data_IF_440135369605
#
_entry.id   IF_440135369605
#
_cell.length_a   1.000
_cell.length_b   1.000
_cell.length_c   1.000
_cell.angle_alpha   90.00
_cell.angle_beta   90.00
_cell.angle_gamma   90.00
#
_symmetry.space_group_name_H-M   'P 1'
#
loop_
_entity.id
_entity.type
_entity.pdbx_description
1 polymer ?
#
# COMPACT_ATOMS: atom_id res chain seq x y z
N UNK A 1 6.03 7.99 -23.94
CA UNK A 1 5.80 7.10 -24.24
C UNK A 1 5.93 6.21 -23.76
N UNK A 2 4.86 5.48 -23.30
CA UNK A 2 4.49 4.51 -21.64
C UNK A 2 5.40 3.38 -22.00
N UNK A 3 5.86 2.97 -20.86
CA UNK A 3 6.70 1.71 -20.96
C UNK A 3 5.91 0.68 -20.69
N UNK A 4 6.56 -0.27 -21.72
CA UNK A 4 5.45 -1.29 -21.62
C UNK A 4 5.97 -2.58 -20.38
N UNK A 5 6.90 -2.35 -19.59
CA UNK A 5 6.98 -2.61 -18.21
C UNK A 5 6.04 -2.78 -17.39
N UNK A 6 5.36 -1.61 -17.50
CA UNK A 6 3.64 -1.65 -16.33
C UNK A 6 2.98 -2.75 -16.41
N UNK A 7 2.75 -3.22 -18.01
CA UNK A 7 1.79 -4.34 -17.99
C UNK A 7 2.39 -5.49 -17.90
N UNK A 8 3.92 -5.97 -18.29
CA UNK A 8 4.40 -7.37 -17.19
C UNK A 8 3.84 -7.52 -15.68
N UNK A 9 3.49 -6.66 -15.15
CA UNK A 9 3.27 -6.43 -13.30
C UNK A 9 1.81 -5.99 -13.04
N UNK A 10 0.74 -6.27 -14.39
CA UNK A 10 -0.38 -5.97 -14.57
C UNK A 10 -0.94 -7.56 -13.94
N UNK A 11 -1.96 -8.38 -12.63
CA UNK A 11 -2.43 -9.04 -12.69
C UNK A 11 -4.08 -9.30 -12.81
N UNK A 12 -4.81 -9.94 -12.64
CA UNK A 12 -6.09 -10.05 -13.33
C UNK A 12 -6.95 -9.80 -11.31
N UNK A 13 -8.88 -9.40 -11.70
CA UNK A 13 -8.75 -9.19 -10.07
C UNK A 13 -9.00 -10.36 -9.48
N UNK A 14 -8.95 -12.16 -10.11
CA UNK A 14 -9.07 -13.35 -9.44
C UNK A 14 -7.71 -13.51 -8.40
N UNK A 15 -6.94 -12.78 -9.27
CA UNK A 15 -5.37 -12.51 -8.44
C UNK A 15 -5.43 -12.24 -7.67
N UNK A 16 -5.77 -11.11 -7.55
CA UNK A 16 -5.55 -9.83 -6.53
C UNK A 16 -6.96 -10.76 -5.17
N UNK A 17 -8.08 -11.11 -5.78
CA UNK A 17 -8.61 -11.58 -4.71
C UNK A 17 -7.85 -12.72 -3.53
N UNK A 18 -7.72 -13.66 -4.38
CA UNK A 18 -6.63 -14.50 -4.06
C UNK A 18 -5.70 -13.95 -2.87
N UNK A 19 -4.58 -13.37 -3.93
CA UNK A 19 -3.62 -12.91 -2.95
C UNK A 19 -4.33 -12.58 -1.42
N UNK A 20 -5.20 -11.80 -1.91
CA UNK A 20 -6.22 -11.24 -0.29
C UNK A 20 -6.67 -12.16 0.82
N UNK A 21 -7.21 -13.20 0.11
CA UNK A 21 -7.78 -13.82 0.74
C UNK A 21 -6.97 -15.05 1.14
N UNK A 22 -5.66 -15.01 1.36
CA UNK A 22 -4.65 -16.25 1.72
C UNK A 22 -3.98 -15.06 2.83
N UNK A 23 -3.71 -13.74 2.75
CA UNK A 23 -3.39 -13.11 3.91
C UNK A 23 -4.07 -13.13 4.90
N UNK A 24 -5.23 -12.82 4.53
CA UNK A 24 -6.64 -12.95 5.53
C UNK A 24 -6.25 -14.37 6.67
N UNK A 25 -6.39 -15.39 5.81
CA UNK A 25 -6.10 -17.04 6.43
C UNK A 25 -4.98 -17.22 7.78
N UNK A 26 -4.03 -16.40 7.01
CA UNK A 26 -2.48 -16.70 7.42
C UNK A 26 -2.49 -15.47 8.48
N UNK A 27 -1.80 -14.32 8.03
CA UNK A 27 -0.71 -13.57 8.57
C UNK A 27 -2.23 -12.69 9.45
N UNK A 28 -3.02 -12.29 9.15
CA UNK A 28 -3.89 -11.12 9.58
C UNK A 28 -4.40 -11.68 10.79
N UNK A 29 -4.72 -12.95 10.88
CA UNK A 29 -5.36 -12.82 12.33
C UNK A 29 -4.39 -12.93 13.81
N UNK A 30 -3.18 -13.06 13.53
CA UNK A 30 -2.34 -13.05 14.14
C UNK A 30 -2.16 -11.58 14.59
N UNK A 31 -1.85 -10.34 13.78
CA UNK A 31 -1.48 -9.02 14.05
C UNK A 31 -3.00 -8.54 14.59
N UNK A 32 -4.26 -9.13 14.06
CA UNK A 32 -5.11 -8.62 14.89
C UNK A 32 -5.53 -9.07 16.28
N UNK A 33 -4.93 -10.90 16.60
CA UNK A 33 -4.83 -11.16 17.74
C UNK A 33 -3.77 -9.86 18.47
N UNK A 34 -2.62 -9.49 18.01
CA UNK A 34 -1.67 -8.82 18.66
C UNK A 34 -1.96 -7.55 18.86
N UNK A 35 -2.81 -7.11 18.12
CA UNK A 35 -3.80 -5.64 18.69
C UNK A 35 -4.91 -5.85 19.72
N UNK A 36 -5.62 -6.83 20.17
CA UNK A 36 -6.35 -7.23 20.98
C UNK A 36 -5.60 -6.91 22.31
N UNK A 37 -4.33 -8.28 22.40
CA UNK A 37 -3.83 -8.54 23.18
C UNK A 37 -2.82 -7.09 23.84
N UNK A 38 -2.45 -6.50 23.19
CA UNK A 38 -2.51 -4.68 23.84
C UNK A 38 -3.86 -3.77 24.31
N UNK A 39 -4.98 -4.73 24.32
CA UNK A 39 -5.72 -4.00 24.79
C UNK A 39 -6.67 -2.93 23.79
N UNK A 40 -6.44 -2.81 22.12
CA UNK A 40 -6.95 -2.34 21.15
C UNK A 40 -8.57 -2.76 20.88
N UNK A 41 -9.16 -1.93 20.77
CA UNK A 41 -10.91 -2.68 19.72
C UNK A 41 -10.52 -2.46 18.31
N UNK A 42 -10.96 -3.35 17.31
CA UNK A 42 -11.33 -3.58 15.95
C UNK A 42 -10.20 -4.30 15.45
N UNK A 43 -10.05 -4.58 14.38
CA UNK A 43 -9.36 -5.47 13.34
C UNK A 43 -8.27 -4.78 12.88
N UNK A 44 -7.14 -5.02 12.53
CA UNK A 44 -5.97 -4.48 11.80
C UNK A 44 -6.16 -3.79 10.40
N UNK A 45 -5.60 -2.85 9.65
CA UNK A 45 -5.59 -2.26 8.68
C UNK A 45 -4.71 -3.49 7.58
N UNK A 46 -5.32 -3.70 6.27
CA UNK A 46 -4.90 -4.10 5.15
C UNK A 46 -5.01 -3.98 3.96
N UNK A 47 -5.24 -2.31 3.91
CA UNK A 47 -5.12 -1.51 3.07
C UNK A 47 -5.08 -0.01 3.31
N UNK A 48 -4.22 0.56 2.45
CA UNK A 48 -4.91 1.88 2.33
C UNK A 48 -4.88 2.74 1.15
N UNK A 49 -6.05 3.95 1.37
CA UNK A 49 -6.88 4.66 0.09
C UNK A 49 -6.20 5.70 0.12
N UNK A 50 -5.74 6.17 -0.93
CA UNK A 50 -5.45 7.78 -1.75
C UNK A 50 -6.37 7.86 -2.46
N UNK A 51 -6.74 9.39 -2.87
CA UNK A 51 -7.24 9.00 -4.36
C UNK A 51 -6.10 9.30 -5.05
N UNK A 52 -6.28 8.91 -6.34
CA UNK A 52 -5.33 9.15 -7.95
C UNK A 52 -4.83 9.79 -8.05
N UNK A 53 -5.17 11.55 -7.92
CA UNK A 53 -4.76 12.29 -8.15
C UNK A 53 -3.58 13.09 -7.27
N UNK A 54 -3.69 12.60 -5.39
CA UNK A 54 -2.52 12.16 -4.93
C UNK A 54 -1.18 11.33 -4.97
N UNK A 55 -1.27 10.29 -5.35
CA UNK A 55 -0.68 9.13 -6.15
C UNK A 55 0.24 9.77 -7.08
N UNK A 56 -1.05 10.06 -7.73
CA UNK A 56 -0.18 11.15 -8.85
C UNK A 56 0.62 12.09 -8.66
N UNK A 57 0.39 12.75 -7.83
CA UNK A 57 1.31 14.30 -7.30
C UNK A 57 2.26 13.85 -6.67
N UNK A 58 2.09 12.67 -5.89
CA UNK A 58 3.34 12.07 -4.87
C UNK A 58 4.41 11.83 -5.87
N UNK A 59 3.90 11.15 -7.26
CA UNK A 59 4.54 9.97 -8.67
C UNK A 59 5.60 11.46 -8.99
N UNK A 60 4.88 12.68 -9.10
CA UNK A 60 5.43 13.74 -10.07
C UNK A 60 6.63 14.25 -9.11
N UNK A 61 6.17 14.62 -7.60
CA UNK A 61 6.93 15.02 -6.56
C UNK A 61 8.60 14.20 -7.03
N UNK A 62 8.42 13.02 -6.29
CA UNK A 62 9.61 12.23 -6.76
C UNK A 62 10.27 12.46 -7.91
N UNK A 63 9.97 12.32 -9.05
CA UNK A 63 10.35 12.40 -9.70
C UNK A 63 11.39 13.82 -10.25
N UNK A 64 10.65 15.11 -9.63
CA UNK A 64 10.92 16.31 -9.61
C UNK A 64 12.02 16.59 -8.85
N UNK A 65 11.92 15.93 -7.53
CA UNK A 65 13.10 15.88 -6.81
C UNK A 65 14.61 15.09 -7.04
N UNK A 66 13.89 13.88 -7.51
CA UNK A 66 14.86 12.46 -7.62
C UNK A 66 15.39 12.35 -9.06
N UNK A 67 14.53 12.69 -10.03
CA UNK A 67 15.05 12.12 -11.34
C UNK A 67 13.89 10.36 -12.06
N UNK A 68 13.64 10.30 -12.86
CA UNK A 68 12.46 9.33 -13.52
C UNK A 68 13.40 8.12 -13.39
N UNK A 69 14.75 7.95 -12.95
CA UNK A 69 15.39 6.66 -12.49
C UNK A 69 15.31 6.43 -10.82
N UNK A 70 14.06 7.05 -9.78
CA UNK A 70 14.18 7.01 -9.26
C UNK A 70 12.94 5.30 -8.73
N UNK A 71 12.99 5.27 -7.35
CA UNK A 71 12.52 3.88 -7.35
C UNK A 71 11.34 4.66 -6.26
N UNK A 72 10.09 4.22 -6.10
CA UNK A 72 9.43 4.11 -5.13
C UNK A 72 8.94 3.08 -4.06
N UNK A 73 8.92 3.38 -2.90
CA UNK A 73 9.23 1.94 -1.74
C UNK A 73 7.77 1.61 -0.96
N UNK A 74 6.96 1.03 -1.09
CA UNK A 74 6.03 0.88 -0.50
C UNK A 74 6.34 0.11 1.16
N UNK A 75 6.15 0.88 2.06
CA UNK A 75 7.30 0.02 3.53
C UNK A 75 5.73 0.14 4.05
N UNK A 76 5.80 -1.01 4.90
CA UNK A 76 4.92 -1.50 6.06
C UNK A 76 5.14 -0.62 7.01
N UNK A 77 4.40 -0.10 7.83
CA UNK A 77 4.63 0.65 8.82
C UNK A 77 3.52 0.20 9.78
N UNK A 78 3.41 0.37 11.66
CA UNK A 78 3.02 0.76 12.54
C UNK A 78 2.94 1.87 13.25
N UNK A 79 1.19 2.72 13.50
CA UNK A 79 1.22 3.75 14.20
C UNK A 79 1.39 3.63 15.78
N UNK A 80 2.44 4.23 16.34
CA UNK A 80 2.75 4.08 18.01
C UNK A 80 1.17 4.30 18.82
N UNK A 81 1.73 3.48 19.81
CA UNK A 81 0.89 3.74 20.86
C UNK A 81 1.02 4.92 21.90
N UNK A 82 2.27 5.32 21.80
CA UNK A 82 2.60 6.29 23.02
C UNK A 82 2.54 7.21 23.01
N UNK A 83 2.75 8.01 21.23
CA UNK A 83 3.38 8.91 20.45
C UNK A 83 2.00 9.46 19.16
N UNK A 84 2.25 10.69 18.66
CA UNK A 84 1.53 11.38 17.46
C UNK A 84 2.73 10.85 16.76
N UNK A 85 2.81 10.88 15.57
CA UNK A 85 4.10 10.90 14.48
C UNK A 85 3.44 12.26 13.65
N UNK A 86 2.46 12.83 13.59
CA UNK A 86 1.96 14.33 13.14
C UNK A 86 0.70 14.64 13.30
N UNK A 87 0.60 15.64 13.46
CA UNK A 87 -0.66 16.36 13.94
C UNK A 87 -2.12 16.36 13.43
N UNK A 88 -1.76 15.36 12.09
CA UNK A 88 -2.83 15.00 11.41
C UNK A 88 -3.37 13.59 11.45
N UNK A 89 -2.58 12.71 12.74
CA UNK A 89 -2.59 11.58 12.43
C UNK A 89 -4.03 11.49 13.83
N UNK A 90 -4.69 10.62 13.24
CA UNK A 90 -6.35 10.10 14.17
C UNK A 90 -5.80 9.51 15.30
N UNK A 91 -6.34 10.07 16.35
CA UNK A 91 -5.90 9.39 17.64
C UNK A 91 -6.71 7.64 17.63
N UNK A 92 -7.29 7.15 16.90
CA UNK A 92 -8.09 6.01 16.92
C UNK A 92 -7.15 5.24 15.81
N UNK A 93 -6.08 5.82 15.27
CA UNK A 93 -5.02 4.94 14.77
C UNK A 93 -4.04 4.67 15.18
N UNK A 94 -4.15 4.26 16.79
CA UNK A 94 -2.91 3.67 17.81
C UNK A 94 -2.90 2.25 17.48
N UNK A 95 -1.61 1.49 17.33
CA UNK A 95 -1.67 0.67 16.39
C UNK A 95 -2.01 0.07 15.60
N UNK A 96 -2.51 0.84 14.71
CA UNK A 96 -2.51 0.63 13.55
C UNK A 96 -1.59 0.00 12.68
N UNK A 97 -1.97 -1.08 12.09
CA UNK A 97 -0.35 -1.56 10.97
C UNK A 97 -1.18 -0.07 9.80
N UNK A 98 -0.21 0.16 9.12
CA UNK A 98 -0.04 1.27 7.52
C UNK A 98 1.13 1.19 6.75
N UNK A 99 0.31 1.19 5.53
CA UNK A 99 1.82 1.70 4.49
C UNK A 99 1.77 2.59 3.86
N UNK A 100 3.00 2.88 3.56
CA UNK A 100 3.53 4.65 3.62
C UNK A 100 4.72 4.53 2.50
N UNK A 101 4.49 5.39 1.86
CA UNK A 101 5.53 5.22 0.22
C UNK A 101 6.15 6.36 0.45
N UNK A 102 8.22 6.00 0.31
CA UNK A 102 8.96 6.86 0.17
C UNK A 102 9.77 7.01 -1.22
N UNK A 103 10.47 8.02 -1.45
CA UNK A 103 11.31 7.81 -2.42
C UNK A 103 12.97 6.90 -2.41
N UNK A 104 13.52 6.37 -2.95
CA UNK A 104 14.69 6.35 -3.47
C UNK A 104 15.28 6.62 -4.25
N UNK A 105 16.61 6.35 -4.39
CA UNK A 105 17.39 6.76 -5.42
C UNK A 105 18.20 5.11 -5.42
N UNK A 106 18.39 4.85 -6.89
CA UNK A 106 18.33 3.55 -7.33
C UNK A 106 19.72 3.90 -8.20
N UNK A 107 20.99 3.42 -8.10
CA UNK A 107 22.31 3.53 -8.03
C UNK A 107 22.83 2.16 -8.66
N UNK A 108 23.94 2.17 -9.33
CA UNK A 108 24.55 1.03 -10.21
C UNK A 108 24.42 -0.09 -8.82
N UNK A 109 24.89 0.03 -7.91
CA UNK A 109 25.27 -0.68 -6.88
C UNK A 109 24.45 -0.65 -5.50
N UNK A 110 23.64 0.51 -5.23
CA UNK A 110 22.88 0.26 -3.79
C UNK A 110 21.38 1.36 -4.28
N UNK A 111 20.53 0.82 -3.84
CA UNK A 111 19.31 1.37 -3.27
C UNK A 111 19.22 2.18 -1.89
N UNK A 112 19.12 3.41 -1.89
CA UNK A 112 19.17 4.14 -0.55
C UNK A 112 17.95 5.35 -0.52
N UNK A 113 17.99 5.30 1.05
CA UNK A 113 16.43 6.13 0.91
C UNK A 113 16.93 8.03 0.19
N UNK A 114 15.92 8.40 -0.21
CA UNK A 114 16.18 9.62 -0.72
C UNK A 114 15.54 10.96 0.49
N UNK A 115 16.31 11.52 1.52
CA UNK A 115 16.11 12.37 2.82
C UNK A 115 15.37 13.18 2.10
N UNK A 116 15.19 13.81 0.54
CA UNK A 116 14.90 15.07 0.23
C UNK A 116 13.78 14.86 -0.07
N UNK A 117 13.10 13.79 -0.09
CA UNK A 117 11.53 13.98 -0.61
C UNK A 117 10.83 13.59 0.79
N UNK A 118 9.86 14.10 1.09
CA UNK A 118 9.24 13.67 2.67
C UNK A 118 8.16 12.08 2.17
N UNK A 119 8.00 11.49 2.68
CA UNK A 119 6.88 10.00 2.89
C UNK A 119 5.44 10.47 2.55
N UNK A 120 5.07 9.74 1.59
CA UNK A 120 3.95 9.86 1.30
C UNK A 120 2.59 9.00 2.63
N UNK A 121 2.52 9.38 3.70
CA UNK A 121 1.32 8.40 4.61
C UNK A 121 0.00 8.87 4.37
N UNK A 122 -0.82 8.95 5.59
CA UNK A 122 -2.30 9.61 5.83
C UNK A 122 -3.00 9.09 4.91
N UNK A 123 -2.76 7.93 4.07
CA UNK A 123 -4.16 7.30 3.90
C UNK A 123 -5.17 6.72 4.33
N UNK A 124 -6.23 6.79 4.08
CA UNK A 124 -7.34 6.13 4.68
C UNK A 124 -7.25 4.78 5.33
N UNK A 125 -6.96 4.09 6.56
CA UNK A 125 -6.81 2.86 6.62
C UNK A 125 -8.06 2.23 6.59
N UNK A 126 -7.94 1.15 6.42
CA UNK A 126 -9.67 0.25 6.03
C UNK A 126 -9.17 -1.44 6.84
N UNK A 127 -9.53 -1.72 7.96
CA UNK A 127 -9.80 -2.81 8.12
C UNK A 127 -10.45 -3.73 7.44
N UNK A 128 -10.74 -5.24 7.30
CA UNK A 128 -11.18 -6.32 6.57
C UNK A 128 -12.77 -6.18 6.62
N UNK A 129 -13.38 -5.99 8.42
CA UNK A 129 -14.97 -5.63 8.13
C UNK A 129 -14.88 -4.52 8.00
N UNK A 130 -14.59 -3.22 7.86
CA UNK A 130 -14.66 -2.13 7.39
C UNK A 130 -15.95 -1.83 6.09
N UNK A 131 -16.49 -1.59 6.09
CA UNK A 131 -18.39 -1.35 4.97
C UNK A 131 -17.91 -0.14 4.44
N UNK A 132 -17.41 0.97 5.04
CA UNK A 132 -17.00 1.52 4.49
C UNK A 132 -15.86 2.60 4.78
N UNK A 133 -15.10 3.76 3.52
CA UNK A 133 -13.79 3.94 4.24
C UNK A 133 -15.06 5.73 4.85
N UNK A 134 -13.71 6.48 5.53
CA UNK A 134 -14.23 7.65 5.57
C UNK A 134 -13.83 8.81 4.37
N UNK A 135 -14.75 8.99 3.44
CA UNK A 135 -14.72 9.63 2.38
C UNK A 135 -13.74 11.73 2.72
N UNK A 136 -14.65 12.10 4.18
CA UNK A 136 -13.82 13.36 4.24
C UNK A 136 -12.80 13.03 4.91
N UNK A 137 -11.90 12.01 4.49
CA UNK A 137 -9.87 11.85 4.81
C UNK A 137 -9.36 12.17 3.82
N UNK A 138 -10.32 12.25 2.43
CA UNK A 138 -9.61 11.73 1.39
C UNK A 138 -9.37 13.18 0.04
N UNK A 139 -8.76 14.36 1.11
CA UNK A 139 -8.64 15.35 0.62
C UNK A 139 -7.74 15.04 -1.29
N UNK A 140 -7.64 15.81 -1.88
CA UNK A 140 -7.13 15.91 -3.61
C UNK A 140 -5.69 16.76 -3.00
N UNK A 141 -5.66 17.24 -2.20
CA UNK A 141 -4.46 18.49 -1.98
C UNK A 141 -3.16 17.17 -1.49
N UNK A 142 -2.08 16.89 -2.17
CA UNK A 142 -1.02 16.42 -1.98
C UNK A 142 -0.45 16.68 -0.49
N UNK A 143 -0.18 17.40 -0.20
CA UNK A 143 0.16 18.07 1.61
C UNK A 143 -0.06 17.92 2.39
N UNK A 144 -1.29 17.28 2.25
CA UNK A 144 -1.90 16.63 3.18
C UNK A 144 -1.53 14.94 3.96
N UNK A 145 -0.87 14.76 2.97
CA UNK A 145 -0.49 13.72 3.14
C UNK A 145 0.99 12.84 2.99
N UNK A 146 2.13 14.05 3.36
CA UNK A 146 3.17 13.65 3.41
C UNK A 146 3.69 14.05 5.09
N UNK A 147 4.47 13.25 5.33
CA UNK A 147 5.32 13.00 7.14
C UNK A 147 6.58 13.17 6.67
N UNK A 148 7.62 13.89 7.37
CA UNK A 148 9.06 14.11 7.68
C UNK A 148 9.21 12.14 7.82
N UNK A 149 10.46 12.35 7.37
CA UNK A 149 11.12 11.16 7.19
C UNK A 149 11.87 10.44 8.46
N UNK A 150 11.30 11.39 9.65
CA UNK A 150 11.74 10.77 10.96
C UNK A 150 10.73 10.02 11.51
N UNK A 151 9.32 10.51 11.16
CA UNK A 151 7.83 10.36 10.98
C UNK A 151 7.76 8.67 10.63
N UNK A 152 8.54 8.44 9.29
CA UNK A 152 8.14 7.75 8.56
C UNK A 152 9.14 6.41 9.13
N UNK A 153 10.49 6.67 9.19
CA UNK A 153 11.42 5.77 10.65
C UNK A 153 10.70 5.36 11.59
N UNK A 154 10.25 6.19 12.39
CA UNK A 154 9.12 5.50 13.76
C UNK A 154 8.20 4.38 13.26
N UNK A 155 7.48 4.67 12.04
CA UNK A 155 5.89 3.77 11.72
C UNK A 155 6.79 2.41 11.05
N UNK A 156 7.75 2.51 10.15
CA UNK A 156 8.85 1.14 10.47
C UNK A 156 9.51 0.52 11.32
N UNK A 157 10.05 1.40 12.33
CA UNK A 157 10.50 0.65 13.16
C UNK A 157 9.35 0.18 14.71
N UNK A 158 8.66 1.27 14.68
CA UNK A 158 7.66 0.46 15.65
C UNK A 158 6.48 -0.84 14.80
N UNK A 159 6.56 -0.72 13.61
CA UNK A 159 6.33 -2.59 12.69
C UNK A 159 7.09 -3.53 13.06
N UNK A 160 8.65 -3.02 13.03
CA UNK A 160 9.78 -3.96 13.21
C UNK A 160 9.63 -4.49 14.78
N UNK A 161 9.45 -3.63 15.47
CA UNK A 161 9.80 -3.98 17.08
C UNK A 161 8.27 -4.99 17.43
N UNK A 162 6.96 -4.39 16.70
CA UNK A 162 5.78 -4.94 16.94
C UNK A 162 5.12 -6.28 16.20
N UNK A 163 4.97 -5.85 15.23
CA UNK A 163 4.08 -6.79 13.72
C UNK A 163 4.68 -7.76 13.58
N UNK A 164 6.11 -7.51 12.84
CA UNK A 164 7.15 -8.47 12.15
C UNK A 164 7.65 -9.13 13.38
N UNK A 165 8.06 -9.10 14.49
CA UNK A 165 8.64 -10.23 15.53
C UNK A 165 6.98 -10.69 16.03
N UNK A 166 6.12 -10.53 16.02
CA UNK A 166 5.21 -11.09 16.38
C UNK A 166 5.02 -12.42 14.97
N UNK A 167 4.96 -12.16 13.72
CA UNK A 167 4.86 -12.88 12.76
C UNK A 167 5.96 -13.73 12.32
N UNK A 168 7.47 -13.33 13.08
CA UNK A 168 8.40 -14.12 12.92
C UNK A 168 8.51 -15.24 13.75
N UNK A 169 7.82 -14.53 15.11
CA UNK A 169 7.64 -15.84 16.00
C UNK A 169 6.67 -17.00 15.85
N UNK A 170 6.32 -16.99 14.90
CA UNK A 170 4.97 -17.63 13.96
C UNK A 170 5.72 -18.85 12.92
N UNK A 171 6.63 -17.68 12.85
CA UNK A 171 7.45 -18.40 11.70
C UNK A 171 7.36 -17.79 10.17
N UNK A 172 6.44 -17.12 10.32
CA UNK A 172 6.57 -16.24 8.74
C UNK A 172 7.48 -15.17 8.38
N UNK A 173 8.15 -15.18 7.88
CA UNK A 173 8.94 -14.36 7.29
C UNK A 173 8.08 -13.34 6.29
N UNK A 174 8.21 -11.95 6.63
CA UNK A 174 8.07 -10.81 6.23
C UNK A 174 8.68 -9.76 5.54
N UNK A 175 8.50 -9.48 4.22
CA UNK A 175 8.76 -8.60 3.49
C UNK A 175 8.39 -7.35 4.00
N UNK A 176 9.21 -6.17 4.04
CA UNK A 176 8.99 -4.50 4.99
C UNK A 176 9.14 -4.11 3.60
N UNK A 177 9.44 -4.13 2.16
CA UNK A 177 9.61 -3.22 1.52
C UNK A 177 9.54 -3.60 -0.09
N UNK A 178 9.02 -2.91 -0.95
CA UNK A 178 8.44 -3.03 -1.87
C UNK A 178 8.71 -2.47 -3.19
N UNK A 179 9.54 -2.35 -4.01
CA UNK A 179 9.84 -0.95 -5.01
C UNK A 179 9.80 -1.27 -6.07
N UNK A 180 9.11 -0.15 -6.57
CA UNK A 180 8.61 0.21 -8.13
C UNK A 180 9.54 1.31 -8.61
N UNK A 181 9.39 0.74 -9.97
CA UNK A 181 10.25 2.02 -10.76
C UNK A 181 9.27 2.81 -10.65
N UNK A 182 9.67 4.50 -10.69
CA UNK A 182 8.86 5.69 -10.64
C UNK A 182 8.21 5.63 -11.82
N UNK A 183 8.62 5.31 -12.77
CA UNK A 183 7.77 5.03 -14.34
C UNK A 183 6.67 4.02 -14.30
N UNK A 184 6.92 2.92 -13.81
CA UNK A 184 6.02 2.25 -13.59
C UNK A 184 5.08 2.11 -13.00
N UNK A 185 4.90 3.04 -11.55
CA UNK A 185 4.20 3.67 -11.16
C UNK A 185 2.95 4.97 -11.99
N UNK A 186 3.99 5.32 -12.41
CA UNK A 186 3.40 6.65 -13.39
C UNK A 186 2.38 6.01 -14.47
N UNK A 187 2.98 5.20 -15.17
CA UNK A 187 2.68 4.35 -16.30
C UNK A 187 1.08 4.04 -15.78
N UNK A 188 0.99 3.60 -14.72
CA UNK A 188 -0.12 2.36 -13.97
C UNK A 188 -1.48 3.31 -13.97
N UNK A 189 -0.48 4.37 -13.36
CA UNK A 189 -1.67 5.70 -12.61
C UNK A 189 -2.44 6.04 -14.34
N UNK A 190 -1.56 6.49 -14.74
CA UNK A 190 -2.16 7.18 -16.33
C UNK A 190 -3.09 6.38 -16.88
N UNK A 191 -2.67 4.92 -17.09
CA UNK A 191 -3.60 3.97 -17.53
C UNK A 191 -4.31 4.12 -17.15
N UNK A 192 -4.90 3.66 -15.43
CA UNK A 192 -6.22 3.90 -15.06
C UNK A 192 -6.75 4.92 -15.22
N UNK A 193 -6.56 5.91 -15.22
CA UNK A 193 -7.00 7.11 -16.00
C UNK A 193 -7.73 6.89 -16.58
N UNK A 194 -6.78 6.86 -18.04
CA UNK A 194 -7.21 6.23 -19.63
C UNK A 194 -8.34 5.58 -19.16
N UNK A 195 -8.82 4.32 -18.57
CA UNK A 195 -9.52 3.17 -18.81
C UNK A 195 -10.91 3.66 -17.76
N UNK A 196 -10.72 4.76 -16.61
CA UNK A 196 -11.61 5.37 -16.36
C UNK A 196 -12.89 6.48 -17.43
N UNK A 197 -11.29 7.02 -17.79
CA UNK A 197 -12.71 8.09 -18.62
C UNK A 197 -13.27 7.42 -19.60
N UNK A 198 -12.86 6.55 -20.51
CA UNK A 198 -13.48 5.68 -21.28
C UNK A 198 -14.51 5.07 -20.68
N UNK A 199 -14.84 5.15 -19.43
CA UNK A 199 -15.88 4.70 -18.76
C UNK A 199 -16.70 5.81 -18.52
N UNK A 200 -16.11 7.00 -18.65
CA UNK A 200 -16.92 8.27 -18.07
C UNK A 200 -16.93 8.33 -16.22
N UNK A 201 -16.07 7.43 -15.67
CA UNK A 201 -15.43 7.41 -14.22
C UNK A 201 -14.41 8.71 -14.01
N UNK A 202 -15.17 9.64 -12.97
CA UNK A 202 -13.85 10.92 -13.06
C UNK A 202 -13.13 10.84 -11.71
N UNK A 203 -14.18 9.92 -10.38
CA UNK A 203 -13.04 9.97 -9.48
C UNK A 203 -12.89 8.70 -9.17
N UNK A 204 -11.50 8.51 -8.97
CA UNK A 204 -10.82 7.28 -9.14
C UNK A 204 -10.18 7.44 -7.27
N UNK A 205 -10.20 6.11 -6.30
CA UNK A 205 -9.47 6.12 -5.60
C UNK A 205 -8.05 4.99 -5.85
N UNK A 206 -7.50 4.70 -5.34
CA UNK A 206 -6.39 3.90 -5.32
C UNK A 206 -5.70 3.31 -4.22
N UNK A 207 -6.04 2.26 -3.73
CA UNK A 207 -5.82 1.33 -2.48
C UNK A 207 -4.47 0.56 -2.92
N UNK A 208 -3.40 0.60 -2.04
CA UNK A 208 -2.25 -0.09 -1.99
C UNK A 208 -2.76 -1.31 -0.71
N UNK A 209 -2.78 -2.59 -1.15
CA UNK A 209 -3.41 -4.08 -0.14
C UNK A 209 -1.97 -4.63 -0.03
N UNK A 210 -1.95 -5.15 0.94
CA UNK A 210 -1.41 -6.15 1.24
C UNK A 210 -2.12 -7.66 0.71
N UNK A 211 -1.09 -8.06 0.52
CA UNK A 211 -1.96 -9.94 0.13
C UNK A 211 -0.60 -10.88 0.45
N UNK A 212 -1.22 -12.00 0.09
CA UNK A 212 0.20 -13.70 0.38
C UNK A 212 0.28 -14.37 -0.80
N UNK A 213 1.28 -14.59 -1.34
CA UNK A 213 1.42 -15.98 -2.39
C UNK A 213 0.96 -17.17 -2.15
N UNK A 214 0.11 -18.16 -2.83
CA UNK A 214 -0.24 -19.02 -2.55
C UNK A 214 0.73 -19.96 -2.40
N UNK A 215 0.64 -21.05 -1.54
CA UNK A 215 1.40 -22.43 -1.24
C UNK A 215 0.99 -23.06 -2.66
N UNK A 216 2.01 -22.95 -3.44
CA UNK A 216 2.06 -24.21 -4.79
C UNK A 216 1.52 -23.85 -5.86
N UNK A 217 1.91 -22.53 -6.41
CA UNK A 217 1.48 -21.54 -7.76
C UNK A 217 2.73 -21.02 -8.08
N UNK A 218 3.65 -20.96 -9.05
CA UNK A 218 4.68 -20.30 -9.30
C UNK A 218 4.22 -18.51 -9.88
N UNK A 219 4.01 -17.83 -8.84
CA UNK A 219 3.64 -16.42 -8.96
C UNK A 219 4.66 -15.18 -9.22
N UNK A 220 5.80 -15.54 -10.46
CA UNK A 220 6.33 -14.76 -11.28
C UNK A 220 7.13 -15.42 -11.99
N UNK A 221 7.02 -15.09 -13.73
CA UNK A 221 8.12 -15.38 -14.16
C UNK A 221 9.72 -15.07 -14.15
N UNK A 222 9.93 -14.60 -13.00
CA UNK A 222 11.35 -14.08 -12.76
C UNK A 222 12.03 -14.88 -11.37
N UNK A 223 10.88 -15.68 -10.75
CA UNK A 223 11.78 -16.84 -10.06
C UNK A 223 12.39 -15.99 -8.36
N UNK A 224 11.72 -14.97 -7.76
CA UNK A 224 12.15 -14.10 -6.83
C UNK A 224 10.77 -14.42 -5.61
N UNK A 225 9.79 -14.80 -5.52
CA UNK A 225 9.13 -14.80 -4.78
C UNK A 225 8.49 -16.09 -4.33
N UNK A 226 8.79 -16.50 -3.29
CA UNK A 226 8.49 -17.60 -2.64
C UNK A 226 6.78 -18.02 -2.13
N UNK A 227 6.35 -19.19 -1.86
CA UNK A 227 5.07 -19.58 -1.61
C UNK A 227 4.92 -18.91 0.09
N UNK A 228 4.18 -18.55 0.00
CA UNK A 228 4.18 -17.74 1.69
C UNK A 228 4.33 -16.73 2.05
N UNK A 229 5.27 -15.94 1.04
CA UNK A 229 5.86 -14.80 1.34
C UNK A 229 4.60 -13.37 0.87
N UNK A 230 4.57 -12.40 1.57
CA UNK A 230 3.48 -11.29 1.58
C UNK A 230 4.11 -10.43 0.83
N UNK A 231 2.99 -10.30 -0.23
CA UNK A 231 3.24 -9.21 -1.36
C UNK A 231 2.26 -8.11 -1.14
N UNK A 232 2.45 -6.62 -2.13
CA UNK A 232 2.14 -5.71 -2.12
C UNK A 232 1.02 -5.58 -3.92
N UNK A 233 -0.13 -5.17 -3.50
CA UNK A 233 -0.44 -4.94 -5.11
C UNK A 233 -1.24 -3.42 -5.08
N UNK A 234 -1.73 -3.21 -6.24
CA UNK A 234 -2.59 -1.62 -6.19
C UNK A 234 -3.72 -2.07 -7.07
N UNK A 235 -4.69 -1.71 -6.42
CA UNK A 235 -6.07 -1.97 -7.09
C UNK A 235 -7.15 -0.66 -7.20
N UNK A 236 -7.59 -0.14 -8.31
CA UNK A 236 -8.09 1.11 -8.74
C UNK A 236 -10.01 1.18 -8.47
N UNK A 237 -10.44 1.93 -7.83
CA UNK A 237 -11.88 1.82 -7.70
C UNK A 237 -12.75 3.14 -8.11
N UNK A 238 -13.79 3.19 -8.46
CA UNK A 238 -14.44 4.68 -7.88
C UNK A 238 -14.71 5.01 -7.08
N UNK A 239 -14.89 6.25 -6.72
CA UNK A 239 -14.80 7.36 -5.27
C UNK A 239 -16.24 7.15 -5.46
N UNK A 240 -17.04 6.50 -4.53
CA UNK A 240 -18.29 6.17 -4.65
C UNK A 240 -18.99 5.12 -4.30
N UNK A 241 -18.39 3.51 -4.41
CA UNK A 241 -18.98 2.56 -4.03
C UNK A 241 -18.37 2.25 -2.91
N UNK A 242 -19.21 1.31 -2.07
CA UNK A 242 -19.10 0.94 -0.59
C UNK A 242 -18.25 -0.52 -0.47
N UNK A 243 -17.26 -0.61 0.32
CA UNK A 243 -16.44 -1.57 0.50
C UNK A 243 -16.64 -3.11 0.75
N UNK A 244 -17.89 -3.17 0.95
CA UNK A 244 -18.68 -4.55 0.03
C UNK A 244 -19.01 -4.93 -0.93
N UNK A 245 -19.08 -4.27 -2.10
CA UNK A 245 -18.61 -4.58 -3.19
C UNK A 245 -17.25 -4.72 -3.41
N UNK A 246 -16.30 -4.11 -2.77
CA UNK A 246 -15.25 -4.69 -3.07
C UNK A 246 -14.64 -6.23 -2.21
N UNK A 247 -14.74 -6.86 -0.96
CA UNK A 247 -14.75 -7.45 -0.30
C UNK A 247 -15.17 -8.79 -0.73
N UNK A 248 -16.07 -8.58 -1.80
CA UNK A 248 -16.70 -10.08 -2.81
C UNK A 248 -16.16 -10.39 -4.37
N UNK A 249 -15.65 -9.20 -4.53
CA UNK A 249 -15.53 -8.87 -6.36
C UNK A 249 -14.69 -7.71 -6.05
N UNK A 250 -13.50 -7.76 -6.50
CA UNK A 250 -12.61 -6.57 -6.67
C UNK A 250 -12.72 -6.39 -8.38
N UNK A 251 -13.68 -5.32 -8.48
CA UNK A 251 -14.40 -4.87 -9.49
C UNK A 251 -13.63 -5.15 -10.91
N UNK A 252 -15.05 -5.56 -11.50
CA UNK A 252 -14.72 -5.83 -13.27
C UNK A 252 -13.99 -4.63 -14.14
N UNK A 253 -13.44 -3.60 -13.61
CA UNK A 253 -13.58 -2.48 -14.13
C UNK A 253 -11.89 -1.70 -14.52
N UNK A 254 -11.00 -1.70 -13.82
CA UNK A 254 -9.73 -1.58 -13.76
C UNK A 254 -8.75 -2.26 -12.90
N UNK A 255 -7.50 -2.60 -14.09
CA UNK A 255 -6.41 -3.79 -13.69
C UNK A 255 -6.24 -3.49 -12.45
N UNK A 256 -5.30 -4.35 -11.75
CA UNK A 256 -4.57 -4.26 -10.71
C UNK A 256 -2.87 -4.40 -11.05
N UNK A 257 -2.03 -3.75 -10.15
CA UNK A 257 -0.55 -3.47 -10.06
C UNK A 257 0.28 -4.65 -9.26
N UNK A 258 0.90 -5.38 -9.62
CA UNK A 258 1.42 -6.23 -8.42
C UNK A 258 3.10 -6.40 -8.46
#
# INVERSE_FOLDING_TARGET
>A
MISQNYKDQLINSKTAQSLGDIYMANNYHLLSGGRTARGLSGEDAKQVIYPIEVLSSYVDYVIGKVGEDALIGVNVGQYPLDQLIDSRQRQDYEGYQTMFLMAYKNTSDTISVNNAVEALNHGNLIPPDATSYDKELLDKNFENYVITDEAAMLLYNTYTFNNEKTLNAEGVEVQRQYFYSVNVLRDYLQYVKEQANLKGITDINISINIGQNSFGSDVSAKGKQKAGDQCIYFTAFPRGNNMKDMAGNPLNTLSALK
#
